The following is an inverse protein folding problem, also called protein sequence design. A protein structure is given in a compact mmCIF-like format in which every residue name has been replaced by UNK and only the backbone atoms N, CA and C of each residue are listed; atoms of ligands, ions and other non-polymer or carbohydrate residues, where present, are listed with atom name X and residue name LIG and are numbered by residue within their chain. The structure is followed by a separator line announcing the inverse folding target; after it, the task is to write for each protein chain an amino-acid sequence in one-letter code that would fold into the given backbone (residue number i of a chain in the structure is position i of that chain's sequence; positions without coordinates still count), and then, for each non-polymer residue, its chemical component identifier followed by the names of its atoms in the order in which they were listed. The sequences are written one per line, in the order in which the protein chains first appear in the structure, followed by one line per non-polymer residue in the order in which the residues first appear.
data_IF_960181512588
#
_entry.id   IF_960181512588
#
_cell.length_a   1.000
_cell.length_b   1.000
_cell.length_c   1.000
_cell.angle_alpha   90.00
_cell.angle_beta   90.00
_cell.angle_gamma   90.00
#
_symmetry.space_group_name_H-M   'P 1'
#
loop_
_entity.id
_entity.type
_entity.pdbx_description
1 polymer ?
#
# COMPACT_ATOMS: atom_id res chain seq x y z
N UNK A 1 -5.68 -27.25 55.85
CA UNK A 1 -4.86 -26.84 54.48
C UNK A 1 -5.27 -27.65 53.44
N UNK A 2 -6.24 -26.86 52.41
CA UNK A 2 -6.25 -25.62 52.31
C UNK A 2 -5.84 -25.17 50.92
N UNK A 3 -6.37 -25.92 49.32
CA UNK A 3 -6.60 -26.09 48.30
C UNK A 3 -7.43 -24.71 47.77
N UNK A 4 -6.58 -24.05 47.83
CA UNK A 4 -7.64 -22.92 46.59
C UNK A 4 -7.86 -23.11 45.34
N UNK A 5 -8.82 -22.72 44.80
CA UNK A 5 -9.67 -23.32 43.38
C UNK A 5 -8.99 -21.87 42.11
N UNK A 6 -8.06 -21.45 42.78
CA UNK A 6 -7.50 -19.90 42.07
C UNK A 6 -6.36 -20.06 40.94
N UNK A 7 -6.02 -21.40 40.83
CA UNK A 7 -4.15 -21.15 40.34
C UNK A 7 -4.21 -21.90 38.63
N UNK A 8 -4.92 -22.85 38.44
CA UNK A 8 -5.38 -23.33 37.07
C UNK A 8 -6.57 -22.11 35.99
N UNK A 9 -6.56 -21.04 36.27
CA UNK A 9 -7.19 -20.20 35.25
C UNK A 9 -6.53 -19.58 34.72
N UNK A 10 -5.16 -19.21 35.35
CA UNK A 10 -3.99 -18.35 34.99
C UNK A 10 -2.87 -18.85 33.57
N UNK A 11 -3.01 -20.39 33.60
CA UNK A 11 -2.41 -20.56 32.40
C UNK A 11 -3.34 -20.57 30.80
N UNK A 12 -4.48 -20.92 30.72
CA UNK A 12 -5.27 -20.67 29.50
C UNK A 12 -5.59 -18.89 29.13
N UNK A 13 -4.89 -18.07 29.65
CA UNK A 13 -5.26 -16.84 29.55
C UNK A 13 -3.39 -16.58 28.78
N UNK A 14 -2.90 -17.15 28.83
CA UNK A 14 -1.66 -16.95 28.11
C UNK A 14 -1.07 -17.43 26.85
N UNK A 15 -2.36 -18.11 26.57
CA UNK A 15 -2.46 -18.81 25.17
C UNK A 15 -3.04 -18.26 24.00
N UNK A 16 -4.05 -17.36 24.50
CA UNK A 16 -4.66 -16.56 23.36
C UNK A 16 -3.94 -15.08 22.63
N UNK A 17 -2.28 -14.60 23.69
CA UNK A 17 -1.94 -13.56 22.91
C UNK A 17 -1.01 -14.17 22.65
N UNK A 18 -1.08 -14.80 21.69
CA UNK A 18 -0.06 -15.58 20.19
C UNK A 18 -0.41 -15.99 18.77
N UNK A 19 -1.66 -15.12 18.72
CA UNK A 19 -2.24 -15.35 17.94
C UNK A 19 -2.48 -14.34 16.74
N UNK A 20 -1.45 -12.90 16.87
CA UNK A 20 -1.40 -11.68 16.21
C UNK A 20 0.39 -11.84 16.07
N UNK A 21 1.20 -12.40 16.45
CA UNK A 21 2.63 -12.27 15.77
C UNK A 21 2.32 -12.48 14.04
N UNK A 22 2.35 -11.57 13.64
CA UNK A 22 2.66 -11.54 11.87
C UNK A 22 4.10 -12.72 11.99
N UNK A 23 3.66 -13.47 10.68
CA UNK A 23 4.84 -14.53 10.63
C UNK A 23 5.82 -13.69 10.10
N UNK A 24 7.27 -13.75 11.07
CA UNK A 24 8.56 -13.31 11.21
C UNK A 24 9.32 -13.42 9.86
N UNK A 25 8.52 -14.32 8.74
CA UNK A 25 9.46 -14.34 7.85
C UNK A 25 9.98 -13.51 6.82
N UNK A 26 8.94 -12.59 6.44
CA UNK A 26 9.52 -11.34 5.70
C UNK A 26 10.03 -9.93 6.04
N UNK A 27 11.14 -9.39 5.65
CA UNK A 27 10.81 -7.23 6.04
C UNK A 27 9.98 -6.75 5.32
N UNK A 28 9.51 -5.98 6.22
CA UNK A 28 8.50 -5.08 5.55
C UNK A 28 9.08 -4.23 4.45
N UNK A 29 8.89 -4.13 3.35
CA UNK A 29 9.64 -3.39 2.14
C UNK A 29 8.84 -2.01 2.34
N UNK A 30 9.99 -1.03 1.92
CA UNK A 30 9.49 0.34 1.48
C UNK A 30 9.37 0.81 0.48
N UNK A 31 8.69 1.39 -0.32
CA UNK A 31 8.99 1.70 -1.73
C UNK A 31 8.56 3.49 -1.83
N UNK A 32 9.39 4.08 -2.30
CA UNK A 32 8.76 5.52 -2.47
C UNK A 32 7.96 5.32 -3.48
N UNK A 33 6.70 6.22 -3.64
CA UNK A 33 5.83 6.78 -4.92
C UNK A 33 5.90 8.33 -4.96
N UNK A 34 6.27 9.19 -6.04
CA UNK A 34 5.82 10.23 -6.45
C UNK A 34 5.53 10.04 -7.69
N UNK A 35 3.99 11.51 -7.58
CA UNK A 35 3.47 11.72 -9.24
C UNK A 35 4.01 12.99 -9.96
N UNK A 36 4.34 12.84 -11.19
CA UNK A 36 4.63 13.61 -11.96
C UNK A 36 3.15 14.35 -12.97
N UNK A 37 3.53 15.32 -13.54
CA UNK A 37 2.56 15.70 -14.74
C UNK A 37 2.68 14.74 -15.80
N UNK A 38 1.27 14.86 -16.60
CA UNK A 38 1.49 14.39 -17.83
C UNK A 38 2.10 15.61 -19.23
N UNK A 39 2.11 16.68 -18.82
CA UNK A 39 2.78 17.44 -20.09
C UNK A 39 4.22 17.64 -19.59
N UNK A 40 4.91 18.13 -20.72
CA UNK A 40 6.38 18.47 -20.21
C UNK A 40 6.49 19.92 -20.04
N UNK A 41 7.05 20.20 -19.23
CA UNK A 41 7.94 19.42 -17.89
C UNK A 41 7.85 18.47 -17.13
N UNK A 42 7.95 16.91 -16.97
CA UNK A 42 7.69 15.83 -16.21
C UNK A 42 7.53 16.83 -14.74
N UNK A 43 7.12 17.93 -14.04
CA UNK A 43 7.05 18.16 -12.63
C UNK A 43 6.82 17.14 -11.51
N UNK A 44 7.33 16.95 -10.83
CA UNK A 44 6.68 16.44 -9.49
C UNK A 44 5.63 17.80 -9.23
N UNK A 45 4.43 16.83 -8.97
CA UNK A 45 3.03 17.77 -8.07
C UNK A 45 2.23 16.72 -7.15
N UNK A 46 3.31 16.02 -6.54
CA UNK A 46 2.83 15.21 -5.21
C UNK A 46 4.40 15.63 -4.78
N UNK A 47 4.20 15.19 -3.19
CA UNK A 47 5.20 14.61 -2.61
C UNK A 47 5.41 13.31 -2.37
N UNK A 48 6.67 13.18 -1.72
CA UNK A 48 6.89 11.70 -2.51
C UNK A 48 6.01 10.74 -0.75
N UNK A 49 5.64 9.88 -0.94
CA UNK A 49 4.92 8.56 -0.44
C UNK A 49 5.58 7.77 -0.15
N UNK A 50 6.01 7.52 1.36
CA UNK A 50 6.70 6.04 1.38
C UNK A 50 5.56 4.92 1.55
N UNK A 51 5.85 3.95 1.02
CA UNK A 51 4.31 3.06 1.29
C UNK A 51 5.08 1.72 1.91
N UNK A 52 4.68 1.23 2.85
CA UNK A 52 5.03 -0.07 3.74
C UNK A 52 4.73 -1.02 3.19
N UNK A 53 4.80 -2.02 2.76
CA UNK A 53 4.13 -3.41 1.99
C UNK A 53 4.98 -4.83 2.12
N UNK A 54 4.04 -5.69 1.62
CA UNK A 54 4.89 -6.56 1.63
C UNK A 54 5.48 -7.27 0.45
N UNK A 55 6.75 -8.28 0.53
CA UNK A 55 6.84 -8.45 -1.05
C UNK A 55 6.27 -9.55 -1.61
N UNK A 56 6.08 -10.02 -1.27
CA UNK A 56 4.20 -10.87 -1.63
C UNK A 56 2.94 -10.18 -1.73
N UNK A 57 2.98 -9.12 -1.64
CA UNK A 57 1.24 -8.00 -2.18
C UNK A 57 1.83 -8.03 -3.57
N UNK A 58 0.47 -8.01 -3.83
CA UNK A 58 0.38 -7.48 -5.37
C UNK A 58 0.41 -5.71 -5.54
N UNK A 59 1.46 -5.55 -6.22
CA UNK A 59 1.44 -3.79 -6.43
C UNK A 59 0.48 -3.15 -6.70
N UNK A 60 -0.85 -4.02 -7.12
CA UNK A 60 -2.09 -3.02 -7.26
C UNK A 60 -2.52 -2.63 -6.12
N UNK A 61 -2.31 -3.21 -4.63
CA UNK A 61 -2.28 -2.93 -3.17
C UNK A 61 -1.03 -1.53 -3.07
N UNK A 62 -0.19 -1.59 -3.82
CA UNK A 62 0.61 -0.02 -3.24
C UNK A 62 0.70 1.16 -4.08
N UNK A 63 -0.51 0.71 -5.28
CA UNK A 63 -0.66 1.57 -6.24
C UNK A 63 -1.83 2.22 -5.88
N UNK A 64 -2.92 1.72 -5.57
CA UNK A 64 -4.03 1.52 -4.62
C UNK A 64 -4.03 2.67 -3.55
N UNK A 65 -3.15 2.19 -2.60
CA UNK A 65 -3.13 3.28 -1.36
C UNK A 65 -2.58 4.24 -1.90
N UNK A 66 -1.58 4.77 -2.82
CA UNK A 66 -1.23 6.12 -3.31
C UNK A 66 -2.45 6.41 -3.90
N UNK A 67 -2.83 6.07 -4.78
CA UNK A 67 -4.04 6.33 -5.37
C UNK A 67 -5.21 7.45 -4.29
N UNK A 68 -5.39 6.79 -3.49
CA UNK A 68 -6.34 6.67 -1.97
C UNK A 68 -5.84 7.81 -1.56
N UNK A 69 -4.57 7.91 -1.12
CA UNK A 69 -3.95 9.33 -0.44
C UNK A 69 -4.04 10.57 -1.39
N UNK A 70 -3.92 10.34 -2.72
CA UNK A 70 -3.96 11.54 -3.76
C UNK A 70 -5.45 11.93 -3.72
N UNK A 71 -6.85 10.64 -3.82
CA UNK A 71 -7.91 11.21 -3.96
C UNK A 71 -7.84 10.98 -5.62
N UNK A 72 -7.52 9.76 -6.25
CA UNK A 72 -7.52 9.76 -7.72
C UNK A 72 -7.80 8.56 -7.69
N UNK A 73 -8.36 8.35 -9.37
CA UNK A 73 -8.62 6.76 -9.59
C UNK A 73 -7.38 6.09 -9.96
N UNK A 74 -7.13 4.90 -10.00
CA UNK A 74 -6.02 4.35 -10.28
C UNK A 74 -5.58 4.29 -11.59
N UNK A 75 -6.93 4.26 -13.14
CA UNK A 75 -7.39 4.13 -14.15
C UNK A 75 -6.46 5.43 -14.48
N UNK A 76 -6.33 6.71 -13.94
CA UNK A 76 -5.80 7.93 -14.41
C UNK A 76 -4.25 7.93 -14.21
N UNK A 77 -3.42 7.42 -13.62
CA UNK A 77 -2.36 7.50 -13.20
C UNK A 77 -1.91 5.86 -13.35
N UNK A 78 -0.26 6.59 -14.09
CA UNK A 78 0.61 5.42 -14.99
C UNK A 78 1.85 5.10 -14.10
N UNK A 79 1.72 3.78 -13.31
CA UNK A 79 2.53 3.70 -12.70
C UNK A 79 4.42 3.29 -13.13
N UNK A 80 5.35 3.49 -12.94
CA UNK A 80 6.65 3.58 -13.53
C UNK A 80 7.58 2.50 -12.54
N UNK A 81 8.42 1.62 -13.02
CA UNK A 81 9.51 1.83 -11.91
C UNK A 81 10.62 1.31 -12.59
N UNK A 82 12.25 1.74 -12.60
CA UNK A 82 13.14 1.51 -13.01
C UNK A 82 12.70 2.05 -14.15
N UNK A 83 11.97 2.85 -14.97
CA UNK A 83 11.95 3.36 -16.35
C UNK A 83 11.10 1.91 -17.44
N UNK A 84 10.26 1.16 -16.31
CA UNK A 84 9.10 -0.14 -16.56
C UNK A 84 7.69 0.20 -16.47
N UNK A 85 7.10 0.28 -17.16
CA UNK A 85 5.22 0.06 -16.95
C UNK A 85 5.15 -0.70 -15.79
N UNK A 86 4.75 -0.79 -14.50
CA UNK A 86 4.42 -1.48 -13.87
C UNK A 86 3.02 -2.02 -13.82
N UNK A 87 2.93 -3.48 -14.19
CA UNK A 87 1.65 -4.75 -14.13
C UNK A 87 1.30 -4.66 -12.57
N UNK A 88 0.03 -4.67 -12.29
CA UNK A 88 -0.90 -4.57 -11.20
C UNK A 88 -0.93 -5.28 -10.51
N UNK A 89 -1.14 -6.71 -11.75
CA UNK A 89 -1.23 -8.15 -11.30
C UNK A 89 0.38 -8.75 -11.37
N UNK A 90 1.38 -8.30 -10.56
CA UNK A 90 2.92 -8.70 -10.85
C UNK A 90 2.38 -8.11 -8.84
N UNK A 91 3.64 -9.10 -8.20
CA UNK A 91 3.88 -8.78 -7.02
C UNK A 91 5.25 -8.28 -6.72
N UNK A 92 5.37 -7.81 -5.82
CA UNK A 92 6.65 -6.77 -5.52
C UNK A 92 7.92 -7.58 -6.22
N UNK A 93 7.89 -8.50 -5.32
CA UNK A 93 9.09 -9.55 -5.70
C UNK A 93 9.26 -10.26 -7.17
N UNK A 94 8.40 -10.27 -7.52
CA UNK A 94 8.01 -10.52 -9.10
C UNK A 94 8.48 -9.75 -10.20
N UNK A 95 8.13 -8.14 -9.99
CA UNK A 95 8.88 -7.02 -10.37
C UNK A 95 10.09 -6.63 -10.26
N UNK A 96 10.89 -7.47 -8.53
CA UNK A 96 12.36 -6.88 -8.46
C UNK A 96 12.38 -5.74 -8.27
N UNK A 97 11.09 -5.51 -7.14
CA UNK A 97 10.85 -4.45 -5.96
C UNK A 97 11.86 -4.91 -5.24
N UNK A 98 12.85 -4.17 -4.33
CA UNK A 98 13.14 -4.48 -3.23
C UNK A 98 13.41 -2.64 -2.26
N UNK A 99 13.18 -3.39 -1.07
CA UNK A 99 13.28 -2.00 -0.08
C UNK A 99 14.24 -0.60 -0.79
N UNK A 100 13.53 0.47 -0.63
CA UNK A 100 15.02 1.71 -1.07
C UNK A 100 14.09 1.73 -2.83
N UNK A 101 13.45 0.95 -3.52
CA UNK A 101 13.12 1.38 -4.85
C UNK A 101 11.67 2.48 -4.79
N UNK A 102 11.88 3.24 -6.00
CA UNK A 102 11.17 4.68 -6.40
C UNK A 102 10.21 4.16 -7.56
N UNK A 103 9.16 4.09 -7.04
CA UNK A 103 7.92 4.17 -8.28
C UNK A 103 7.56 5.30 -8.74
N UNK A 104 7.24 5.69 -9.87
CA UNK A 104 7.07 7.21 -10.70
C UNK A 104 5.95 6.73 -11.04
N UNK A 105 4.79 7.55 -10.73
CA UNK A 105 3.35 7.63 -10.72
C UNK A 105 3.62 8.45 -12.29
N UNK A 106 2.51 8.39 -13.33
CA UNK A 106 2.58 9.90 -14.12
C UNK A 106 0.93 9.83 -14.38
N UNK A 107 0.63 11.02 -13.94
CA UNK A 107 -1.11 11.80 -14.44
C UNK A 107 -0.94 10.99 -16.00
N UNK A 108 -2.55 10.68 -16.72
CA UNK A 108 -2.91 10.65 -17.51
C UNK A 108 -3.32 12.39 -18.16
N UNK A 109 -3.18 12.54 -19.54
CA UNK A 109 -3.91 13.86 -19.74
C UNK A 109 -5.13 13.58 -19.93
N UNK A 110 -5.58 14.70 -19.23
CA UNK A 110 -7.31 14.77 -19.52
C UNK A 110 -7.66 13.97 -17.85
N UNK A 111 -6.93 13.73 -17.08
CA UNK A 111 -7.56 13.40 -15.48
C UNK A 111 -7.62 14.48 -14.76
N UNK A 112 -9.06 14.75 -14.24
CA UNK A 112 -9.41 15.79 -13.45
C UNK A 112 -8.77 15.89 -12.33
N UNK A 113 -7.79 16.99 -12.00
CA UNK A 113 -6.97 17.19 -10.84
C UNK A 113 -7.94 17.93 -9.68
N UNK A 114 -7.85 17.08 -8.31
CA UNK A 114 -8.60 17.60 -6.99
C UNK A 114 -8.43 18.72 -7.33
N UNK A 115 -9.66 19.79 -6.40
CA UNK A 115 -9.26 21.21 -6.98
C UNK A 115 -8.39 21.67 -5.35
N UNK A 116 -8.50 20.86 -4.56
CA UNK A 116 -7.47 20.72 -3.40
C UNK A 116 -6.31 20.76 -3.85
N UNK A 117 -5.55 20.22 -5.04
CA UNK A 117 -4.47 20.15 -5.58
C UNK A 117 -3.77 18.69 -4.59
N UNK A 118 -2.67 18.12 -5.03
CA UNK A 118 -1.74 17.06 -4.78
C UNK A 118 -1.52 17.53 -3.18
N UNK A 119 -1.16 16.46 -2.46
CA UNK A 119 -0.31 16.69 -0.97
C UNK A 119 0.86 16.90 -1.39
N UNK A 120 1.57 17.79 -0.89
CA UNK A 120 3.01 18.42 -1.37
C UNK A 120 4.28 17.61 -0.26
N UNK A 121 3.23 17.27 0.80
CA UNK A 121 4.09 16.63 1.89
C UNK A 121 4.69 15.20 2.20
N UNK A 122 5.65 15.05 2.83
CA UNK A 122 6.38 13.53 3.01
C UNK A 122 5.38 12.77 3.59
N UNK A 123 4.42 11.70 3.06
CA UNK A 123 3.66 10.81 3.96
C UNK A 123 4.22 8.98 4.30
N UNK A 124 3.34 8.52 4.76
CA UNK A 124 3.88 7.09 5.49
C UNK A 124 2.61 6.57 5.18
N UNK A 125 2.37 5.65 3.84
CA UNK A 125 1.62 4.36 3.84
C UNK A 125 1.22 3.59 4.63
N UNK A 126 0.86 2.67 4.69
CA UNK A 126 0.40 1.20 5.24
C UNK A 126 -0.21 0.59 4.27
N UNK A 127 0.21 -0.42 3.64
CA UNK A 127 -0.42 -1.59 2.84
C UNK A 127 -1.03 -2.61 4.11
N UNK A 128 -2.33 -2.30 4.44
CA UNK A 128 -3.29 -3.11 5.22
C UNK A 128 -4.18 -4.28 4.12
N UNK A 129 -3.59 -5.42 4.67
CA UNK A 129 -4.33 -6.76 4.36
C UNK A 129 -5.69 -6.58 4.34
N UNK A 130 -6.67 -6.11 5.11
CA UNK A 130 -7.89 -5.49 5.33
C UNK A 130 -9.01 -5.17 4.14
N UNK A 131 -8.21 -4.39 3.47
CA UNK A 131 -8.99 -3.40 2.76
C UNK A 131 -9.40 -3.58 1.00
N UNK A 132 -9.22 -5.31 1.36
CA UNK A 132 -9.70 -6.00 -0.01
C UNK A 132 -11.18 -5.82 0.02
N UNK A 133 -12.03 -6.05 1.00
CA UNK A 133 -13.39 -6.40 0.95
C UNK A 133 -13.75 -5.12 0.11
N UNK A 134 -13.17 -3.90 0.49
CA UNK A 134 -13.91 -2.94 0.14
C UNK A 134 -13.95 -2.42 -1.88
N UNK A 135 -12.80 -2.36 -2.10
CA UNK A 135 -12.85 -2.03 -3.27
C UNK A 135 -13.14 -3.27 -4.51
N UNK A 136 -12.74 -4.31 -3.62
CA UNK A 136 -13.65 -5.73 -4.67
C UNK A 136 -15.28 -5.46 -5.15
N UNK A 137 -15.46 -4.97 -3.82
CA UNK A 137 -17.15 -4.53 -3.86
C UNK A 137 -17.94 -3.48 -4.62
N UNK A 138 -17.19 -2.87 -4.78
CA UNK A 138 -17.19 -1.42 -5.59
C UNK A 138 -16.77 -1.37 -7.10
N UNK A 139 -15.97 -2.52 -7.25
CA UNK A 139 -15.76 -3.11 -8.87
C UNK A 139 -16.66 -4.21 -9.30
N UNK A 140 -17.46 -5.05 -8.69
CA UNK A 140 -18.05 -5.74 -8.89
C UNK A 140 -19.65 -5.23 -9.42
N UNK A 141 -20.12 -3.41 -8.50
CA UNK A 141 -21.20 -2.92 -8.78
C UNK A 141 -20.94 -2.27 -10.22
N UNK A 142 -20.03 -2.23 -10.42
CA UNK A 142 -19.98 -1.24 -11.88
C UNK A 142 -20.00 -1.88 -13.15
N UNK A 143 -20.69 -3.39 -13.35
CA UNK A 143 -20.77 -3.87 -14.20
C UNK A 143 -22.58 -4.32 -15.17
#
# INVERSE_FOLDING_TARGET
SGFTPGERARRDVRAREAQTARPSSMPDMLVTVTLYDAGPPKAQISGPAMIKTLPTHPLQKVTAAFCRWLSLPEASVEFFINGQPLAGSSTAEQAGIATGNAISARLLPGTPVPEQGFPQQFTMLDVIDSELGALADALSVAR
#
